data_IF_360995693968
#
_entry.id   IF_360995693968
#
_cell.length_a   1.000
_cell.length_b   1.000
_cell.length_c   1.000
_cell.angle_alpha   90.00
_cell.angle_beta   90.00
_cell.angle_gamma   90.00
#
_symmetry.space_group_name_H-M   'P 1'
#
loop_
_entity.id
_entity.type
_entity.pdbx_description
1 polymer ?
#
# COMPACT_ATOMS: atom_id res chain seq x y z
N UNK A 1 -3.81 -18.28 14.73
CA UNK A 1 -2.96 -19.54 14.19
C UNK A 1 -3.52 -20.59 13.67
N UNK A 2 -4.48 -21.53 14.33
CA UNK A 2 -4.71 -22.51 13.66
C UNK A 2 -5.24 -22.58 12.21
N UNK A 3 -6.34 -21.41 12.02
CA UNK A 3 -6.94 -20.94 10.71
C UNK A 3 -6.04 -20.37 9.65
N UNK A 4 -4.81 -19.95 10.03
CA UNK A 4 -3.96 -18.64 9.16
C UNK A 4 -3.52 -19.77 8.19
N UNK A 5 -2.84 -20.66 9.45
CA UNK A 5 -1.31 -21.27 8.68
C UNK A 5 -1.67 -22.29 7.39
N UNK A 6 -2.92 -22.88 7.48
CA UNK A 6 -3.24 -23.50 6.23
C UNK A 6 -3.67 -22.47 4.78
N UNK A 7 -4.22 -21.57 5.25
CA UNK A 7 -4.42 -20.34 4.37
C UNK A 7 -3.22 -20.15 3.71
N UNK A 8 -1.94 -19.92 4.75
CA UNK A 8 -0.89 -19.09 4.14
C UNK A 8 -0.23 -20.13 3.07
N UNK A 9 -0.35 -21.45 3.84
CA UNK A 9 0.41 -22.55 2.92
C UNK A 9 -0.30 -22.82 1.30
N UNK A 10 -1.69 -22.31 1.45
CA UNK A 10 -2.70 -23.06 0.24
C UNK A 10 -2.08 -22.10 -0.65
N UNK A 11 -1.49 -21.03 -0.33
CA UNK A 11 -1.06 -19.70 -1.20
C UNK A 11 0.38 -19.33 -0.94
N UNK A 12 1.05 -20.80 -0.89
CA UNK A 12 2.85 -20.21 -0.88
C UNK A 12 4.02 -20.18 -2.29
N UNK A 13 2.91 -20.08 -3.28
CA UNK A 13 3.97 -19.80 -4.47
C UNK A 13 3.40 -18.77 -5.13
N UNK A 14 1.99 -18.43 -4.70
CA UNK A 14 1.49 -16.84 -5.07
C UNK A 14 1.97 -15.64 -4.81
N UNK A 15 2.38 -14.75 -5.63
CA UNK A 15 2.87 -13.13 -5.55
C UNK A 15 1.83 -12.23 -5.91
N UNK A 16 2.16 -11.11 -5.83
CA UNK A 16 1.16 -10.11 -6.21
C UNK A 16 1.52 -9.53 -7.88
N UNK A 17 0.88 -9.96 -8.56
CA UNK A 17 1.25 -9.49 -9.92
C UNK A 17 1.39 -8.01 -10.14
N UNK A 18 2.19 -7.57 -10.98
CA UNK A 18 2.30 -6.04 -11.36
C UNK A 18 0.94 -5.62 -11.49
N UNK A 19 0.43 -4.38 -11.31
CA UNK A 19 -0.81 -3.89 -11.64
C UNK A 19 -0.97 -2.63 -13.18
N UNK A 20 -1.87 -3.09 -14.10
CA UNK A 20 -1.95 -2.97 -14.99
C UNK A 20 -2.01 -1.54 -14.72
N UNK A 21 -1.63 -0.13 -15.82
CA UNK A 21 -2.37 0.86 -15.96
C UNK A 21 -2.18 1.56 -17.36
N UNK A 22 -3.21 2.75 -17.82
CA UNK A 22 -3.03 3.09 -18.87
C UNK A 22 -2.35 4.30 -19.01
N UNK A 23 -1.50 4.95 -19.34
CA UNK A 23 -0.66 6.17 -19.14
C UNK A 23 -0.93 7.32 -19.58
N UNK A 24 -1.94 7.34 -20.85
CA UNK A 24 -3.02 8.12 -21.19
C UNK A 24 -3.75 8.29 -20.40
N UNK A 25 -5.07 7.55 -19.24
CA UNK A 25 -5.62 7.92 -18.64
C UNK A 25 -5.06 8.71 -17.67
N UNK A 26 -3.56 8.65 -17.45
CA UNK A 26 -3.18 9.58 -16.13
C UNK A 26 -2.68 10.89 -16.97
N UNK A 27 -2.02 11.00 -18.03
CA UNK A 27 -1.50 12.04 -18.66
C UNK A 27 -2.07 13.60 -18.73
N UNK A 28 -3.39 13.32 -18.68
CA UNK A 28 -4.62 14.78 -18.90
C UNK A 28 -4.08 15.19 -16.95
N UNK A 29 -4.10 14.86 -16.27
CA UNK A 29 -4.26 14.96 -14.83
C UNK A 29 -2.63 15.51 -14.34
N UNK A 30 -1.23 14.60 -14.73
CA UNK A 30 -0.12 15.08 -14.45
C UNK A 30 0.42 16.18 -15.14
N UNK A 31 0.10 16.18 -16.81
CA UNK A 31 0.45 17.10 -17.64
C UNK A 31 1.01 18.71 -16.80
N UNK A 32 0.22 19.50 -16.73
CA UNK A 32 0.33 20.61 -15.94
C UNK A 32 0.77 21.05 -15.02
N UNK A 33 1.19 19.51 -14.50
CA UNK A 33 2.34 19.54 -13.18
C UNK A 33 3.46 19.02 -13.27
N UNK A 34 3.80 18.98 -14.53
CA UNK A 34 5.17 18.08 -14.85
C UNK A 34 5.40 16.90 -14.42
N UNK A 35 4.79 15.76 -14.15
CA UNK A 35 5.02 14.92 -13.56
C UNK A 35 4.34 13.83 -14.85
N UNK A 36 5.13 14.05 -15.64
CA UNK A 36 4.36 12.57 -16.49
C UNK A 36 5.58 11.88 -16.77
N UNK A 37 6.69 12.32 -16.05
CA UNK A 37 8.08 11.26 -16.36
C UNK A 37 7.52 9.46 -15.68
N UNK A 38 6.82 9.69 -14.45
CA UNK A 38 6.03 8.94 -13.66
C UNK A 38 5.69 7.79 -14.62
N UNK A 39 4.97 8.44 -15.55
CA UNK A 39 3.99 7.61 -16.82
C UNK A 39 4.71 6.19 -17.88
N UNK A 40 6.44 6.52 -17.57
CA UNK A 40 7.32 5.47 -18.05
C UNK A 40 7.75 4.63 -17.27
N UNK A 41 7.13 4.81 -15.86
CA UNK A 41 7.85 3.74 -14.74
C UNK A 41 7.00 2.26 -14.93
N UNK A 42 8.01 1.33 -14.72
CA UNK A 42 7.66 -0.14 -14.99
C UNK A 42 7.56 -0.80 -16.24
N UNK A 43 7.44 -1.31 -16.84
CA UNK A 43 7.58 -2.10 -17.79
C UNK A 43 6.34 -2.20 -19.06
N UNK A 44 6.43 -2.76 -20.11
CA UNK A 44 5.52 -2.70 -21.24
C UNK A 44 4.24 -3.69 -20.76
N UNK A 45 3.36 -3.15 -21.04
CA UNK A 45 2.07 -4.24 -20.69
C UNK A 45 1.42 -5.07 -21.90
N UNK A 46 0.57 -5.59 -21.61
CA UNK A 46 -0.33 -6.71 -23.16
C UNK A 46 -0.55 -5.71 -23.79
N UNK A 47 -0.84 -4.61 -24.00
CA UNK A 47 -0.62 -3.73 -25.35
C UNK A 47 -0.51 -2.49 -25.00
N UNK A 48 0.10 -2.02 -26.36
CA UNK A 48 0.98 -0.80 -26.39
C UNK A 48 0.22 0.25 -25.68
N UNK A 49 -0.89 0.28 -25.15
CA UNK A 49 -1.52 1.13 -24.40
C UNK A 49 -1.44 0.72 -22.61
N UNK A 50 -0.87 0.40 -22.52
CA UNK A 50 -0.72 -0.31 -20.97
C UNK A 50 0.54 -0.01 -20.68
N UNK A 51 1.11 0.02 -19.28
CA UNK A 51 2.09 -0.40 -18.56
C UNK A 51 1.74 -1.30 -17.68
N UNK A 52 2.82 -1.91 -16.81
CA UNK A 52 2.79 -2.96 -15.40
C UNK A 52 3.40 -1.88 -14.62
N UNK A 53 3.29 -1.87 -13.35
CA UNK A 53 3.65 -1.39 -12.59
C UNK A 53 3.73 -2.50 -10.82
N UNK A 54 4.95 -2.77 -10.47
CA UNK A 54 4.72 -4.01 -9.48
C UNK A 54 5.41 -2.78 -8.42
N UNK A 55 5.83 -4.00 -7.27
CA UNK A 55 6.52 -3.23 -5.87
C UNK A 55 8.14 -2.98 -5.88
N UNK A 56 8.91 -3.80 -6.79
CA UNK A 56 10.34 -3.98 -7.15
C UNK A 56 10.58 -2.45 -7.68
N UNK A 57 9.09 -2.08 -8.94
CA UNK A 57 9.28 -0.88 -9.94
C UNK A 57 9.20 0.55 -8.39
N UNK A 58 8.68 0.08 -7.85
CA UNK A 58 8.51 1.23 -6.48
C UNK A 58 10.00 1.30 -5.43
N UNK A 59 10.60 0.12 -5.54
CA UNK A 59 11.59 0.17 -4.55
C UNK A 59 12.66 0.56 -5.20
N UNK A 60 12.69 0.36 -6.77
CA UNK A 60 13.75 1.24 -7.15
C UNK A 60 13.50 2.57 -7.25
N UNK A 61 12.55 3.37 -7.85
CA UNK A 61 11.80 4.61 -7.38
C UNK A 61 12.29 5.21 -6.07
N UNK A 62 11.68 4.65 -5.03
CA UNK A 62 11.71 4.89 -3.02
C UNK A 62 13.82 5.40 -3.38
N UNK A 63 14.34 4.17 -4.09
CA UNK A 63 15.56 4.56 -3.85
C UNK A 63 16.21 5.66 -5.03
N UNK A 64 15.81 6.20 -5.59
CA UNK A 64 15.73 7.37 -6.76
C UNK A 64 15.88 8.23 -6.30
N UNK A 65 14.51 8.71 -5.38
CA UNK A 65 14.05 9.98 -5.19
C UNK A 65 14.55 10.31 -3.84
N UNK A 66 14.92 9.10 -2.82
CA UNK A 66 16.34 9.58 -1.94
C UNK A 66 17.39 11.03 -1.93
N UNK A 67 17.49 11.25 -2.80
CA UNK A 67 18.70 12.49 -3.55
C UNK A 67 17.90 13.64 -4.00
N UNK A 68 16.50 13.85 -4.66
CA UNK A 68 15.99 14.91 -4.98
C UNK A 68 14.24 15.31 -4.14
N UNK A 69 14.00 16.56 -4.19
CA UNK A 69 13.22 17.26 -3.51
C UNK A 69 11.99 17.73 -3.95
N UNK A 70 11.60 17.22 -5.09
CA UNK A 70 10.59 17.07 -5.72
C UNK A 70 10.48 15.88 -6.40
N UNK A 71 11.54 14.79 -6.23
CA UNK A 71 10.91 13.11 -6.65
C UNK A 71 10.25 12.59 -5.33
N UNK A 72 9.90 13.05 -4.28
CA UNK A 72 8.65 12.23 -3.33
C UNK A 72 6.90 12.55 -4.11
N UNK A 73 6.64 13.98 -4.85
CA UNK A 73 5.80 13.80 -5.50
C UNK A 73 5.19 12.60 -6.62
N UNK A 74 6.80 12.68 -7.41
CA UNK A 74 6.81 11.54 -8.25
C UNK A 74 6.50 10.21 -7.97
N UNK A 75 7.21 10.14 -7.18
CA UNK A 75 7.40 8.49 -6.06
C UNK A 75 5.97 8.47 -5.48
N UNK A 76 5.19 9.69 -5.24
CA UNK A 76 3.76 9.03 -5.02
C UNK A 76 2.86 8.84 -5.88
N UNK A 77 3.26 9.98 -6.97
CA UNK A 77 2.38 9.48 -8.07
C UNK A 77 2.60 8.15 -8.67
N UNK A 78 3.66 7.43 -8.32
CA UNK A 78 3.77 6.10 -8.68
C UNK A 78 2.80 4.64 -7.79
N UNK A 79 2.98 5.24 -6.39
CA UNK A 79 2.28 4.51 -5.56
C UNK A 79 0.70 4.99 -5.56
N UNK A 80 -0.03 6.07 -6.18
CA UNK A 80 -1.28 6.25 -6.45
C UNK A 80 -1.50 5.49 -7.52
N UNK A 81 -0.30 5.11 -8.68
CA UNK A 81 -0.88 4.33 -10.04
C UNK A 81 -0.64 3.55 -9.25
N UNK A 82 -0.13 2.52 -8.69
CA UNK A 82 0.02 1.30 -8.39
C UNK A 82 -1.27 0.85 -7.49
N UNK A 83 -2.12 1.56 -6.97
CA UNK A 83 -2.55 1.56 -5.91
C UNK A 83 -4.11 1.53 -6.19
N UNK A 84 -4.19 2.70 -7.91
CA UNK A 84 -5.75 2.52 -8.15
C UNK A 84 -5.90 1.20 -8.77
N UNK A 85 -4.97 0.69 -9.79
CA UNK A 85 -5.10 0.08 -11.38
C UNK A 85 -6.10 0.29 -12.33
N UNK A 86 -6.61 -0.62 -12.89
CA UNK A 86 -7.14 -0.38 -14.05
C UNK A 86 -8.69 -0.28 -14.18
N UNK A 87 -8.85 -0.29 -12.66
CA UNK A 87 -11.15 -0.92 -12.31
C UNK A 87 -10.93 0.64 -11.75
N UNK A 88 -10.33 1.33 -11.14
CA UNK A 88 -10.65 2.77 -10.62
C UNK A 88 -10.49 4.30 -11.58
N UNK A 89 -11.01 5.06 -12.39
CA UNK A 89 -10.89 5.58 -13.17
C UNK A 89 -10.74 7.14 -12.41
N UNK A 90 -11.24 6.76 -11.12
CA UNK A 90 -10.70 8.35 -10.18
C UNK A 90 -9.89 8.35 -9.96
N UNK A 91 -8.73 7.44 -9.68
CA UNK A 91 -7.13 7.37 -9.63
C UNK A 91 -6.78 8.76 -9.48
N UNK A 92 -6.56 8.93 -10.86
CA UNK A 92 -5.91 10.43 -11.68
C UNK A 92 -6.91 11.38 -10.79
N UNK A 93 -7.98 11.44 -11.11
CA UNK A 93 -8.83 12.65 -10.27
C UNK A 93 -8.27 12.65 -8.94
N UNK A 94 -8.31 12.00 -8.17
CA UNK A 94 -8.11 12.14 -6.75
C UNK A 94 -7.07 12.28 -6.48
N UNK A 95 -5.75 11.69 -7.09
CA UNK A 95 -3.91 12.04 -7.63
C UNK A 95 -4.31 13.46 -7.67
N UNK A 96 -4.63 13.63 -8.64
CA UNK A 96 -4.82 15.84 -9.02
C UNK A 96 -5.19 16.21 -7.57
N UNK A 97 -5.87 15.92 -7.20
CA UNK A 97 -6.42 16.58 -5.93
C UNK A 97 -5.78 17.16 -5.05
N UNK A 98 -4.93 15.73 -4.90
CA UNK A 98 -4.06 15.69 -4.05
C UNK A 98 -2.67 16.15 -4.15
N UNK A 99 -2.32 16.13 -5.63
CA UNK A 99 -1.24 16.75 -5.85
C UNK A 99 -1.74 18.64 -6.01
N UNK A 100 -2.49 18.80 -5.70
CA UNK A 100 -3.17 20.43 -5.64
C UNK A 100 -3.00 20.71 -4.25
N UNK A 101 -3.05 19.86 -3.20
CA UNK A 101 -2.87 20.41 -1.71
C UNK A 101 -1.92 20.72 -1.51
N UNK A 102 -1.72 22.23 -1.02
CA UNK A 102 -0.41 22.58 -0.23
C UNK A 102 0.47 22.01 0.45
N UNK A 103 -0.09 21.13 1.37
CA UNK A 103 0.51 20.54 2.28
C UNK A 103 0.77 19.52 1.77
N UNK A 104 0.58 18.92 0.71
CA UNK A 104 1.52 17.85 0.35
C UNK A 104 2.95 17.44 0.31
N UNK A 105 3.85 18.22 -0.15
CA UNK A 105 4.83 18.07 -0.05
C UNK A 105 5.53 18.20 1.22
N UNK A 106 5.08 18.92 2.35
CA UNK A 106 5.49 18.86 3.60
C UNK A 106 4.51 17.53 4.42
N UNK A 107 3.65 17.31 4.11
CA UNK A 107 2.86 15.56 4.46
C UNK A 107 3.95 14.46 3.84
N UNK A 108 4.60 14.11 2.39
CA UNK A 108 5.22 13.37 2.12
C UNK A 108 6.49 13.15 2.61
N UNK A 109 7.35 14.36 2.99
CA UNK A 109 8.61 14.52 3.65
C UNK A 109 8.63 13.86 4.84
N UNK A 110 7.35 14.76 6.11
CA UNK A 110 7.15 14.18 7.16
C UNK A 110 6.91 12.71 7.27
N UNK A 111 5.76 12.14 6.25
CA UNK A 111 5.57 11.02 6.89
C UNK A 111 6.65 10.15 6.52
N UNK A 112 7.32 10.47 5.47
CA UNK A 112 8.62 9.68 5.15
C UNK A 112 9.74 9.29 6.08
N UNK A 113 10.08 10.61 7.04
CA UNK A 113 10.70 10.80 8.29
C UNK A 113 10.17 9.65 8.92
N UNK A 114 8.91 9.78 9.50
CA UNK A 114 8.26 9.30 10.73
C UNK A 114 8.15 7.92 10.31
N UNK A 115 7.96 7.50 9.28
CA UNK A 115 7.62 5.41 8.93
C UNK A 115 9.24 4.87 8.91
N UNK A 116 10.28 5.61 8.44
CA UNK A 116 11.66 5.29 8.70
C UNK A 116 12.35 5.19 9.98
N UNK A 117 11.75 6.06 10.88
CA UNK A 117 11.76 6.16 12.54
C UNK A 117 10.97 4.93 13.26
N UNK A 118 9.99 4.66 12.44
CA UNK A 118 9.03 3.33 13.18
C UNK A 118 7.89 4.19 13.75
N UNK A 119 7.90 5.33 13.80
CA UNK A 119 6.64 6.10 13.92
C UNK A 119 5.35 5.82 13.50
N UNK A 120 4.68 5.11 13.42
CA UNK A 120 3.51 4.89 12.63
C UNK A 120 2.62 5.26 13.13
N UNK A 121 2.09 5.60 14.54
CA UNK A 121 1.09 6.55 14.93
C UNK A 121 1.62 8.16 14.40
N UNK A 122 2.80 8.61 14.58
CA UNK A 122 2.87 9.51 14.13
C UNK A 122 2.14 9.99 12.95
N UNK A 123 3.24 8.80 12.08
CA UNK A 123 2.52 9.29 10.00
C UNK A 123 1.26 9.26 9.99
N UNK A 124 0.37 8.61 10.88
CA UNK A 124 -1.03 7.98 10.27
C UNK A 124 -1.74 9.45 10.84
N UNK A 125 -0.77 10.47 12.19
CA UNK A 125 -1.95 11.24 12.33
C UNK A 125 -1.58 12.29 11.52
N UNK A 126 -0.33 12.37 11.21
CA UNK A 126 0.76 13.52 9.84
C UNK A 126 -0.25 13.53 8.99
N UNK A 127 -0.34 12.28 8.36
CA UNK A 127 -0.93 12.31 6.88
C UNK A 127 -2.54 12.82 6.39
N UNK A 128 -2.41 14.21 6.17
CA UNK A 128 -3.58 14.46 5.94
C UNK A 128 -3.69 15.70 4.71
N UNK A 129 -3.70 15.05 3.53
CA UNK A 129 -4.03 15.82 2.20
C UNK A 129 -5.73 15.26 1.50
N UNK A 130 -6.39 15.56 0.97
CA UNK A 130 -7.38 15.77 0.23
C UNK A 130 -7.49 14.93 -1.05
N UNK A 131 -8.18 14.25 -1.33
CA UNK A 131 -8.47 12.90 -2.40
C UNK A 131 -7.47 11.52 -1.74
N UNK A 132 -6.65 11.42 -0.13
CA UNK A 132 -6.33 10.28 -0.12
C UNK A 132 -6.87 9.87 1.03
N UNK A 133 -7.34 9.03 0.95
CA UNK A 133 -8.00 8.49 2.09
C UNK A 133 -6.92 7.32 2.80
N UNK A 134 -7.20 6.27 4.40
CA UNK A 134 -6.31 5.53 4.58
C UNK A 134 -6.03 4.57 3.81
N UNK A 135 -6.62 3.61 3.20
CA UNK A 135 -6.33 2.72 2.09
C UNK A 135 -5.69 3.19 1.37
N UNK A 136 -4.78 4.45 0.93
CA UNK A 136 -4.43 4.67 -0.06
C UNK A 136 -2.56 5.33 0.20
N UNK A 137 -2.89 5.94 1.81
CA UNK A 137 -1.64 6.43 2.20
C UNK A 137 -1.16 5.43 2.84
N UNK A 138 -1.72 4.13 3.15
CA UNK A 138 -1.40 3.64 3.64
C UNK A 138 -0.45 2.12 2.84
N UNK A 139 -0.40 2.52 1.86
CA UNK A 139 0.32 2.30 0.43
C UNK A 139 1.61 2.84 0.51
N UNK A 140 1.17 4.30 0.83
CA UNK A 140 2.66 5.30 0.82
C UNK A 140 3.47 4.46 1.51
N UNK A 141 2.92 4.39 2.92
CA UNK A 141 3.69 4.31 4.16
C UNK A 141 4.62 2.70 3.92
N UNK A 142 3.67 1.90 3.27
CA UNK A 142 4.46 0.33 2.86
C UNK A 142 5.40 0.68 1.96
N UNK A 143 5.12 1.87 0.75
CA UNK A 143 6.29 1.97 0.29
C UNK A 143 7.66 2.82 0.42
N UNK A 144 7.30 3.40 1.07
CA UNK A 144 8.45 4.38 1.93
C UNK A 144 9.50 4.01 2.43
N UNK A 145 9.03 3.01 2.96
CA UNK A 145 9.77 2.11 4.02
C UNK A 145 10.77 1.64 3.63
N UNK A 146 12.23 1.52 4.00
CA UNK A 146 13.24 0.61 3.67
C UNK A 146 13.53 -0.11 4.44
N UNK A 147 12.71 -0.91 5.53
CA UNK A 147 12.71 -2.37 6.00
C UNK A 147 14.02 -2.22 7.04
N UNK A 148 14.28 -0.62 7.51
CA UNK A 148 15.43 -0.31 8.58
C UNK A 148 14.63 -0.91 10.07
N UNK A 149 13.75 -0.55 10.03
CA UNK A 149 12.80 -0.73 11.71
C UNK A 149 12.61 -1.86 11.88
N UNK A 150 12.33 -2.60 13.51
CA UNK A 150 11.86 -3.96 13.40
C UNK A 150 10.59 -4.26 13.16
N UNK A 151 9.21 -3.10 12.69
CA UNK A 151 8.33 -3.64 12.52
C UNK A 151 8.17 -2.99 10.72
N UNK A 152 8.08 -2.73 9.98
CA UNK A 152 7.54 -2.27 8.77
C UNK A 152 6.56 -2.22 8.69
N UNK A 153 5.97 -0.91 7.90
CA UNK A 153 4.88 -0.39 7.34
C UNK A 153 4.00 -1.66 6.84
N UNK A 154 3.04 -1.80 6.90
CA UNK A 154 2.07 -2.32 5.64
C UNK A 154 0.66 -1.81 5.44
N UNK A 155 0.04 -2.32 4.31
CA UNK A 155 -0.99 -1.70 3.54
C UNK A 155 -2.41 -2.64 4.60
N UNK A 156 -3.19 -1.55 5.06
CA UNK A 156 -4.61 -1.71 5.59
C UNK A 156 -5.55 -1.09 4.51
N UNK A 157 -5.90 -1.90 3.76
CA UNK A 157 -7.28 -1.91 2.74
C UNK A 157 -8.23 -2.69 2.92
N UNK A 158 -9.27 -2.04 2.47
CA UNK A 158 -10.55 -2.91 2.85
C UNK A 158 -10.93 -4.67 2.92
N UNK A 159 -10.42 -5.15 1.67
CA UNK A 159 -9.87 -6.62 1.40
C UNK A 159 -9.22 -7.03 2.53
N UNK A 160 -7.71 -6.34 3.11
CA UNK A 160 -7.20 -7.14 4.07
C UNK A 160 -8.00 -6.79 5.28
N UNK A 161 -8.77 -5.38 5.50
CA UNK A 161 -9.18 -5.58 6.49
C UNK A 161 -10.85 -6.43 6.72
N UNK A 162 -11.17 -7.03 5.12
CA UNK A 162 -12.29 -7.73 5.28
C UNK A 162 -11.92 -9.47 6.02
N UNK A 163 -10.14 -9.73 5.29
CA UNK A 163 -10.27 -10.84 5.85
C UNK A 163 -9.34 -11.14 7.46
N UNK A 164 -9.46 -9.80 7.80
CA UNK A 164 -8.99 -9.79 9.54
C UNK A 164 -10.50 -10.13 10.36
N UNK A 165 -11.57 -9.79 10.03
CA UNK A 165 -12.88 -9.23 10.63
C UNK A 165 -13.35 -10.96 10.33
N UNK A 166 -12.99 -11.60 9.06
CA UNK A 166 -13.63 -13.05 8.80
C UNK A 166 -12.55 -13.85 9.63
N UNK A 167 -11.23 -13.54 9.94
CA UNK A 167 -10.32 -13.85 11.20
C UNK A 167 -10.95 -13.70 12.37
N UNK A 168 -11.91 -12.69 12.84
CA UNK A 168 -12.19 -12.47 14.22
C UNK A 168 -11.16 -11.59 14.92
N UNK A 169 -9.96 -11.06 14.03
CA UNK A 169 -9.71 -9.61 14.75
C UNK A 169 -10.54 -8.43 14.68
N UNK A 170 -10.70 -7.89 15.69
CA UNK A 170 -11.08 -6.78 15.92
C UNK A 170 -10.59 -5.60 16.50
N UNK A 171 -10.37 -4.80 15.50
CA UNK A 171 -8.66 -3.67 15.56
C UNK A 171 -8.81 -2.71 17.16
N UNK A 172 -10.18 -1.95 17.19
CA UNK A 172 -10.26 -1.02 18.67
C UNK A 172 -9.74 -2.45 19.86
N UNK A 173 -10.06 -3.36 20.27
CA UNK A 173 -9.90 -4.38 20.98
C UNK A 173 -8.47 -4.86 20.92
N UNK A 174 -7.66 -4.41 19.75
CA UNK A 174 -6.45 -5.27 19.77
C UNK A 174 -5.88 -3.62 19.91
N UNK A 175 -5.93 -2.78 19.88
CA UNK A 175 -5.41 -1.64 20.23
C UNK A 175 -5.92 -0.56 21.39
N UNK A 176 -6.92 -1.29 22.50
CA UNK A 176 -7.03 -0.86 23.87
C UNK A 176 -7.41 0.31 23.49
N UNK A 177 -8.19 0.98 22.03
CA UNK A 177 -8.53 2.40 21.75
C UNK A 177 -9.59 2.48 20.33
N UNK A 178 -10.11 3.19 20.10
CA UNK A 178 -10.66 3.51 19.24
C UNK A 178 -9.91 4.85 18.00
N UNK A 179 -9.13 5.39 18.62
CA UNK A 179 -8.20 6.04 18.07
C UNK A 179 -7.79 5.08 16.60
N UNK A 180 -7.81 5.37 15.46
CA UNK A 180 -7.56 5.05 13.78
C UNK A 180 -5.66 4.40 13.64
N UNK A 181 -4.95 5.68 14.42
CA UNK A 181 -3.77 5.71 14.43
C UNK A 181 -3.27 4.96 15.14
N UNK A 182 -3.72 4.49 16.23
CA UNK A 182 -3.49 3.17 17.01
C UNK A 182 -3.88 2.34 16.97
N UNK A 183 -4.73 1.88 16.32
CA UNK A 183 -5.43 0.48 15.72
C UNK A 183 -4.79 0.47 14.29
N UNK A 184 -4.17 1.29 13.39
CA UNK A 184 -3.00 0.71 12.83
C UNK A 184 -1.81 0.55 12.98
N UNK A 185 -1.35 1.02 13.54
CA UNK A 185 0.01 0.31 14.47
C UNK A 185 -0.24 -0.92 15.14
N UNK A 186 -1.54 -1.00 15.75
CA UNK A 186 -2.28 -2.21 16.15
C UNK A 186 -1.80 -3.48 15.63
N UNK A 187 -2.67 -3.16 14.02
CA UNK A 187 -2.50 -4.25 12.97
C UNK A 187 -1.22 -4.58 12.32
N UNK A 188 -0.46 -3.08 12.50
CA UNK A 188 1.44 -3.45 11.92
C UNK A 188 1.62 -4.75 12.90
N UNK A 189 1.48 -4.05 14.05
CA UNK A 189 2.33 -5.18 15.34
C UNK A 189 1.55 -6.33 15.04
N UNK A 190 0.51 -6.97 14.98
CA UNK A 190 -0.05 -8.22 14.73
C UNK A 190 0.32 -8.84 13.83
N UNK A 191 0.28 -7.91 12.72
CA UNK A 191 0.23 -8.85 11.43
C UNK A 191 1.77 -9.68 11.42
N UNK A 192 2.88 -8.84 11.81
CA UNK A 192 4.46 -9.27 12.10
C UNK A 192 4.51 -10.24 12.97
N UNK A 193 3.81 -9.88 14.09
CA UNK A 193 3.71 -11.09 15.34
C UNK A 193 3.29 -12.44 14.99
N UNK A 194 2.22 -12.43 13.86
CA UNK A 194 1.71 -13.72 13.62
C UNK A 194 2.61 -14.14 12.20
N UNK A 195 2.95 -13.17 11.66
CA UNK A 195 4.15 -13.67 10.18
C UNK A 195 5.53 -14.28 11.15
N UNK A 196 5.89 -14.08 11.94
CA UNK A 196 7.26 -14.58 12.93
C UNK A 196 6.57 -15.72 13.17
N UNK A 197 5.47 -16.08 13.71
CA UNK A 197 5.44 -17.31 14.20
C UNK A 197 4.89 -18.44 12.99
N UNK A 198 4.35 -18.37 12.13
CA UNK A 198 4.16 -18.73 10.48
C UNK A 198 5.47 -19.11 9.77
N UNK A 199 6.74 -18.37 10.29
CA UNK A 199 7.98 -18.38 9.61
C UNK A 199 7.53 -17.67 8.20
N UNK A 200 6.96 -16.25 8.21
CA UNK A 200 7.08 -16.17 6.72
C UNK A 200 7.11 -14.52 6.70
N UNK A 201 7.30 -13.57 5.46
CA UNK A 201 7.54 -12.35 5.12
C UNK A 201 6.06 -11.69 6.03
N UNK A 202 6.53 -10.53 6.57
CA UNK A 202 5.27 -9.56 6.94
C UNK A 202 4.22 -9.27 5.63
N UNK A 203 4.68 -8.89 4.45
CA UNK A 203 4.39 -8.69 3.30
C UNK A 203 3.74 -9.65 2.37
N UNK A 204 4.16 -10.83 3.07
CA UNK A 204 3.62 -12.06 1.96
C UNK A 204 2.20 -12.09 2.95
N UNK A 205 2.13 -12.02 4.12
CA UNK A 205 1.27 -12.40 4.91
C UNK A 205 0.25 -11.01 4.71
N UNK A 206 0.57 -10.01 4.04
CA UNK A 206 -0.03 -8.71 4.01
C UNK A 206 -1.03 -9.20 2.32
N UNK A 207 -0.36 -9.24 1.50
CA UNK A 207 -0.85 -9.83 0.62
C UNK A 207 -2.12 -11.36 0.51
N UNK A 208 -1.32 -12.32 0.96
CA UNK A 208 -2.47 -13.35 1.42
C UNK A 208 -3.74 -12.84 1.62
N UNK A 209 -3.51 -11.65 3.18
CA UNK A 209 -5.12 -10.87 3.77
C UNK A 209 -5.11 -10.29 2.53
N UNK A 210 -4.83 -9.59 1.56
CA UNK A 210 -5.43 -8.93 0.65
C UNK A 210 -6.16 -10.03 -0.54
N UNK A 211 -5.39 -11.11 -1.04
CA UNK A 211 -5.77 -11.85 -2.06
C UNK A 211 -7.45 -12.45 -1.39
N UNK A 212 -7.24 -13.13 -0.53
CA UNK A 212 -8.54 -14.10 0.55
C UNK A 212 -9.89 -12.95 0.61
N UNK A 213 -9.50 -11.82 0.62
CA UNK A 213 -10.38 -10.37 0.83
C UNK A 213 -11.91 -11.16 1.64
N UNK A 214 -11.83 -11.74 2.74
CA UNK A 214 -12.39 -12.19 2.97
C UNK A 214 -13.19 -13.72 3.38
N UNK A 215 -12.62 -14.11 2.24
CA UNK A 215 -12.41 -15.54 1.90
C UNK A 215 -12.04 -16.78 2.61
N UNK A 216 -11.91 -16.64 3.88
CA UNK A 216 -11.25 -17.24 5.19
C UNK A 216 -12.03 -18.94 5.79
N UNK A 217 -12.99 -19.07 4.44
CA UNK A 217 -13.25 -20.98 5.04
C UNK A 217 -12.26 -21.42 3.89
N UNK A 218 -11.66 -22.69 3.85
CA UNK A 218 -11.69 -23.33 2.67
C UNK A 218 -12.73 -24.01 2.37
N UNK A 219 -12.34 -23.79 0.99
CA UNK A 219 -13.06 -24.20 -0.18
C UNK A 219 -13.72 -25.98 -0.14
N UNK A 220 -14.33 -26.33 0.21
CA UNK A 220 -14.60 -27.69 0.39
C UNK A 220 -14.41 -27.89 -1.33
N UNK A 221 -13.67 -29.50 -1.70
CA UNK A 221 -13.27 -29.59 -3.08
C UNK A 221 -14.67 -29.75 -4.01
N UNK A 222 -14.56 -29.31 -4.97
CA UNK A 222 -15.67 -29.59 -5.82
C UNK A 222 -15.74 -31.37 -5.74
N UNK A 223 -16.89 -31.78 -5.99
CA UNK A 223 -16.86 -33.31 -5.84
C UNK A 223 -17.20 -33.59 -7.80
#
# INVERSE_FOLDING_TARGET
MKRLRPLVAAHGDCSQAPVRFRPDTWRPWLKPRGLTAVLECGSPGPSPRERLIGRQDLDVLRDAVRTQADGLCEFFTAVMIWGSGTTNGRGPRYTEMALCDARLRGTLARTCELVRAGDLVGAYRAFRVAGVGSPFFTKWFAAVDDGSGMERALILDSRVFNTLNGLGWVSWKAAGTRTRAVRYAAYVHQMHSWARALDVDPSRLEWVMFHLNGEVSPKSPAH
#
